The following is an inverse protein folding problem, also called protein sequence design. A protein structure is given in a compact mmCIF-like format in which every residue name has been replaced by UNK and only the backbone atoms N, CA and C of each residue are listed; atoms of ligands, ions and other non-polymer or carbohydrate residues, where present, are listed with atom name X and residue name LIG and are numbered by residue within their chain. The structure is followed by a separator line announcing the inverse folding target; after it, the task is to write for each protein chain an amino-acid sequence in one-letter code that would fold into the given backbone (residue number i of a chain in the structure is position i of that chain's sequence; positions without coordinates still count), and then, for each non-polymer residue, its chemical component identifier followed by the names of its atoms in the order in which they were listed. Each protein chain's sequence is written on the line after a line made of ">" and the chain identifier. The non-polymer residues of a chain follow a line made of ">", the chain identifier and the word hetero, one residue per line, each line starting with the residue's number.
data_IF_444293877259
#
_entry.id   IF_444293877259
#
_cell.length_a   1.000
_cell.length_b   1.000
_cell.length_c   1.000
_cell.angle_alpha   90.00
_cell.angle_beta   90.00
_cell.angle_gamma   90.00
#
_symmetry.space_group_name_H-M   'P 1'
#
loop_
_entity.id
_entity.type
_entity.pdbx_description
1 polymer ?
#
# COMPACT_ATOMS: atom_id res chain seq x y z
N UNK A 1 43.68 -18.85 1.60
CA UNK A 1 43.29 -19.50 0.34
C UNK A 1 41.93 -20.42 0.75
N UNK A 2 41.63 -21.29 1.24
CA UNK A 2 40.50 -21.83 2.18
C UNK A 2 38.88 -21.48 2.11
N UNK A 3 39.50 -20.20 2.70
CA UNK A 3 38.12 -18.89 3.26
C UNK A 3 37.58 -18.13 1.86
N UNK A 4 38.68 -17.45 1.26
CA UNK A 4 37.86 -16.96 -0.11
C UNK A 4 37.55 -18.05 -1.28
N UNK A 5 37.75 -19.26 -1.39
CA UNK A 5 37.29 -20.29 -1.95
C UNK A 5 35.91 -20.68 -1.98
N UNK A 6 35.48 -20.25 -0.17
CA UNK A 6 34.08 -20.68 0.44
C UNK A 6 33.35 -19.61 0.53
N UNK A 7 33.94 -18.18 -0.06
CA UNK A 7 33.09 -17.31 0.43
C UNK A 7 32.71 -17.05 -1.35
N UNK A 8 33.37 -17.24 -2.53
CA UNK A 8 33.13 -17.51 -4.10
C UNK A 8 32.50 -18.61 -4.14
N UNK A 9 32.09 -19.85 -3.74
CA UNK A 9 31.27 -20.52 -3.71
C UNK A 9 29.77 -20.18 -3.20
N UNK A 10 29.51 -19.46 -2.32
CA UNK A 10 28.45 -18.91 -1.14
C UNK A 10 27.91 -17.67 -2.89
N UNK A 11 28.66 -17.21 -2.58
CA UNK A 11 28.27 -16.33 -3.91
C UNK A 11 27.88 -16.83 -5.36
N UNK A 12 28.79 -17.52 -5.89
CA UNK A 12 28.39 -18.80 -6.87
C UNK A 12 27.18 -19.17 -6.79
N UNK A 13 26.87 -19.76 -5.36
CA UNK A 13 25.47 -20.62 -5.07
C UNK A 13 23.98 -19.75 -5.24
N UNK A 14 24.27 -18.28 -4.97
CA UNK A 14 23.44 -17.23 -5.40
C UNK A 14 23.10 -16.91 -6.74
N UNK A 15 23.82 -17.37 -7.06
CA UNK A 15 23.58 -17.17 -8.47
C UNK A 15 22.97 -18.52 -9.24
N UNK A 16 23.42 -19.38 -8.68
CA UNK A 16 23.18 -20.66 -9.34
C UNK A 16 21.72 -21.47 -8.87
N UNK A 17 20.72 -20.78 -8.75
CA UNK A 17 19.42 -20.81 -8.80
C UNK A 17 19.14 -20.99 -10.13
N UNK A 18 18.60 -21.95 -10.80
CA UNK A 18 18.18 -21.89 -12.21
C UNK A 18 17.57 -20.49 -12.67
N UNK A 19 17.62 -19.55 -13.58
CA UNK A 19 16.98 -18.66 -14.24
C UNK A 19 15.83 -18.95 -14.64
N UNK A 20 15.27 -20.17 -14.52
CA UNK A 20 14.15 -20.71 -15.12
C UNK A 20 12.95 -21.60 -13.91
N UNK A 21 13.21 -20.54 -12.98
CA UNK A 21 12.40 -21.54 -12.17
C UNK A 21 11.65 -20.69 -10.82
N UNK A 22 11.74 -19.33 -11.65
CA UNK A 22 10.54 -18.36 -10.60
C UNK A 22 9.76 -19.44 -11.18
N UNK A 23 9.04 -20.22 -11.07
CA UNK A 23 7.46 -20.87 -11.12
C UNK A 23 6.88 -19.53 -10.41
N UNK A 24 5.73 -19.12 -11.34
CA UNK A 24 4.50 -18.30 -10.99
C UNK A 24 3.73 -19.34 -9.51
N UNK A 25 4.88 -18.71 -8.95
CA UNK A 25 4.61 -19.33 -7.09
C UNK A 25 4.69 -18.08 -6.29
N UNK A 26 3.81 -17.32 -5.12
CA UNK A 26 3.41 -17.52 -4.26
C UNK A 26 4.36 -16.27 -3.97
N UNK A 27 3.36 -14.91 -4.47
CA UNK A 27 3.61 -13.57 -4.77
C UNK A 27 4.04 -13.20 -3.00
N UNK A 28 4.87 -12.61 -2.69
CA UNK A 28 5.00 -11.81 -1.56
C UNK A 28 4.31 -11.38 -0.54
N UNK A 29 3.38 -11.59 0.33
CA UNK A 29 2.66 -10.69 0.91
C UNK A 29 3.87 -10.05 1.82
N UNK A 30 3.38 -8.57 1.76
CA UNK A 30 4.86 -7.49 2.21
C UNK A 30 4.03 -7.19 3.76
N UNK A 31 2.78 -6.96 3.66
CA UNK A 31 2.04 -6.25 4.83
C UNK A 31 0.92 -7.01 5.20
N UNK A 32 0.20 -7.33 6.65
CA UNK A 32 -0.84 -7.72 7.24
C UNK A 32 -1.60 -6.51 7.64
N UNK A 33 -2.95 -5.87 7.28
CA UNK A 33 -3.35 -4.56 7.53
C UNK A 33 -5.12 -4.66 8.20
N UNK A 34 -5.35 -3.75 8.45
CA UNK A 34 -6.93 -3.58 8.34
C UNK A 34 -7.62 -2.34 7.21
N UNK A 35 -8.84 -2.30 7.63
CA UNK A 35 -9.44 -0.67 7.42
C UNK A 35 -10.62 -0.26 8.35
N UNK A 36 -10.27 0.56 8.61
CA UNK A 36 -11.37 0.70 9.44
C UNK A 36 -12.21 2.12 9.60
N UNK A 37 -13.34 2.30 10.23
CA UNK A 37 -14.43 3.85 10.03
C UNK A 37 -14.76 4.04 11.39
N UNK A 38 -15.58 4.76 11.20
CA UNK A 38 -17.32 5.03 12.72
C UNK A 38 -17.78 3.74 12.66
N UNK A 39 -18.03 2.91 12.02
CA UNK A 39 -17.98 1.76 12.27
C UNK A 39 -17.91 0.75 13.58
N UNK A 40 -16.92 0.72 13.95
CA UNK A 40 -15.86 -0.34 14.54
C UNK A 40 -15.73 0.38 15.64
N UNK A 41 -16.84 1.34 15.75
CA UNK A 41 -17.07 2.22 17.24
C UNK A 41 -18.63 2.13 17.72
N UNK A 42 -18.46 2.66 19.58
CA UNK A 42 -20.29 2.66 19.69
C UNK A 42 -20.82 1.17 19.94
N UNK A 43 -21.87 1.26 20.22
CA UNK A 43 -22.30 -0.25 20.94
C UNK A 43 -21.81 -1.43 21.72
N UNK A 44 -20.90 -1.09 22.42
CA UNK A 44 -19.51 -1.67 22.82
C UNK A 44 -18.58 -2.18 22.03
N UNK A 45 -18.48 -1.45 20.75
CA UNK A 45 -17.24 -1.52 20.32
C UNK A 45 -16.42 -0.61 20.01
N UNK A 46 -14.81 -1.61 20.62
CA UNK A 46 -13.89 -0.72 20.82
C UNK A 46 -12.61 -1.04 19.88
N UNK A 47 -11.59 -0.10 19.55
CA UNK A 47 -10.47 -0.73 18.26
C UNK A 47 -9.42 0.51 19.21
N UNK A 48 -7.94 -1.32 19.27
CA UNK A 48 -6.74 -0.67 20.02
C UNK A 48 -5.72 -1.08 19.02
N UNK A 49 -5.04 -0.48 18.67
CA UNK A 49 -4.21 -0.65 17.49
C UNK A 49 -2.89 -0.96 18.53
N UNK A 50 -2.45 -0.92 19.48
CA UNK A 50 -1.13 -1.33 20.04
C UNK A 50 -1.71 -2.90 19.73
N UNK A 51 -3.03 -3.44 20.25
CA UNK A 51 -3.17 -4.47 20.27
C UNK A 51 -2.99 -5.63 18.91
N UNK A 52 -3.40 -4.46 18.24
CA UNK A 52 -3.97 -4.66 16.39
C UNK A 52 -2.15 -5.29 16.23
N UNK A 53 -1.29 -4.46 16.21
CA UNK A 53 -0.19 -4.51 15.94
C UNK A 53 0.92 -5.51 16.49
N UNK A 54 0.30 -5.80 18.01
CA UNK A 54 1.07 -6.99 18.84
C UNK A 54 0.55 -8.15 17.84
N UNK A 55 -0.91 -8.05 17.58
CA UNK A 55 -1.00 -9.01 16.81
C UNK A 55 -0.79 -9.67 15.12
N UNK A 56 0.09 -8.38 14.82
CA UNK A 56 1.03 -8.59 13.48
C UNK A 56 0.06 -7.68 12.64
N UNK A 57 -0.66 -6.87 12.76
CA UNK A 57 -1.21 -5.60 12.07
C UNK A 57 0.36 -4.57 11.74
N UNK A 58 0.33 -4.30 10.34
CA UNK A 58 1.39 -3.37 10.06
C UNK A 58 1.03 -2.10 9.40
N UNK A 59 0.01 -2.20 8.83
CA UNK A 59 -1.29 -1.09 8.13
C UNK A 59 -2.33 -1.24 8.81
N UNK A 60 -3.19 -0.13 8.36
CA UNK A 60 -4.59 0.26 8.30
C UNK A 60 -5.17 1.38 7.55
N UNK A 61 -5.94 1.14 6.93
CA UNK A 61 -6.58 1.76 5.65
C UNK A 61 -7.69 2.30 6.38
N UNK A 62 -7.56 4.02 6.73
CA UNK A 62 -9.06 4.16 7.78
C UNK A 62 -9.70 5.55 6.86
N UNK A 63 -11.47 5.01 6.96
CA UNK A 63 -12.02 6.26 6.47
C UNK A 63 -11.98 7.46 6.42
N UNK A 64 -11.69 8.10 5.45
CA UNK A 64 -11.73 9.93 5.67
C UNK A 64 -12.59 10.48 5.68
N UNK A 65 -13.51 9.90 4.84
CA UNK A 65 -14.92 10.10 5.16
C UNK A 65 -16.05 9.89 3.65
N UNK A 66 -17.08 10.63 3.23
CA UNK A 66 -17.69 10.38 2.20
C UNK A 66 -18.74 11.05 1.41
N UNK A 67 -18.95 11.25 0.31
CA UNK A 67 -19.94 12.21 -0.22
C UNK A 67 -21.11 11.73 0.65
N UNK A 68 -21.84 13.34 -0.12
CA UNK A 68 -22.70 13.45 1.10
C UNK A 68 -24.42 13.08 -0.23
N UNK A 69 -24.66 12.14 0.85
CA UNK A 69 -25.67 11.06 0.14
C UNK A 69 -27.20 11.93 -0.01
N UNK A 70 -27.35 11.74 -1.20
CA UNK A 70 -29.23 12.71 -1.59
C UNK A 70 -29.21 13.90 -1.59
N UNK A 71 -27.88 14.70 -0.92
CA UNK A 71 -28.22 16.11 -1.20
C UNK A 71 -28.26 16.77 -2.36
N UNK A 72 -29.08 17.75 -2.03
CA UNK A 72 -28.90 18.72 -3.77
C UNK A 72 -28.25 19.33 -3.84
N UNK A 73 -27.58 19.67 -5.10
CA UNK A 73 -26.61 19.93 -5.67
C UNK A 73 -25.72 21.26 -4.99
N UNK A 74 -26.49 22.05 -4.10
CA UNK A 74 -26.30 23.41 -3.48
C UNK A 74 -25.80 22.88 -1.97
N UNK A 75 -26.24 21.71 -1.49
CA UNK A 75 -26.03 21.61 0.27
C UNK A 75 -24.98 19.91 0.09
N UNK A 76 -24.52 19.42 -1.10
CA UNK A 76 -23.13 18.76 -0.85
C UNK A 76 -21.85 18.69 0.23
N UNK A 77 -22.47 19.49 1.76
CA UNK A 77 -20.99 18.97 2.00
C UNK A 77 -20.41 17.33 2.18
N UNK A 78 -20.02 17.27 1.81
CA UNK A 78 -18.92 15.97 1.96
C UNK A 78 -18.39 16.23 3.83
N UNK A 79 -18.98 14.62 4.29
CA UNK A 79 -18.64 14.51 5.27
C UNK A 79 -17.27 13.85 5.97
N UNK A 80 -16.63 14.43 7.08
CA UNK A 80 -15.27 13.67 7.70
C UNK A 80 -15.99 12.29 8.27
N UNK A 81 -15.15 11.56 8.33
CA UNK A 81 -15.90 10.27 9.22
C UNK A 81 -15.50 10.48 10.54
N UNK A 82 -16.81 10.48 11.47
CA UNK A 82 -16.66 11.16 12.56
C UNK A 82 -14.91 10.25 14.07
N UNK A 83 -14.33 9.28 13.43
CA UNK A 83 -13.70 8.98 14.34
C UNK A 83 -12.44 8.87 13.28
N UNK A 84 -12.23 9.68 12.51
CA UNK A 84 -11.19 9.50 11.44
C UNK A 84 -9.97 10.10 11.95
N UNK A 85 -10.13 11.63 12.89
CA UNK A 85 -8.69 11.98 13.02
C UNK A 85 -8.43 11.15 14.72
N UNK A 86 -9.60 10.70 15.39
CA UNK A 86 -9.27 9.73 16.54
C UNK A 86 -8.19 8.03 15.88
N UNK A 87 -8.41 7.63 14.78
CA UNK A 87 -8.20 6.14 13.95
C UNK A 87 -6.81 7.05 13.97
N UNK A 88 -6.44 7.76 12.79
CA UNK A 88 -5.13 8.53 12.41
C UNK A 88 -4.32 8.74 14.07
N UNK A 89 -4.15 9.23 15.00
CA UNK A 89 -3.63 10.08 15.75
C UNK A 89 -3.70 8.51 17.18
N UNK A 90 -4.39 7.46 17.00
CA UNK A 90 -4.57 6.33 17.49
C UNK A 90 -3.36 5.10 16.98
N UNK A 91 -3.39 4.92 15.54
CA UNK A 91 -3.03 4.30 14.32
C UNK A 91 -1.49 4.87 14.14
N UNK A 92 -1.50 6.38 14.41
CA UNK A 92 0.18 6.79 14.48
C UNK A 92 0.97 6.38 15.84
N UNK A 93 0.46 6.59 16.96
CA UNK A 93 0.69 6.49 17.75
C UNK A 93 1.47 4.89 18.28
N UNK A 94 0.72 3.89 18.00
CA UNK A 94 0.56 2.59 17.61
C UNK A 94 2.00 2.06 17.04
N UNK A 95 2.07 2.72 16.13
CA UNK A 95 3.21 2.86 14.95
C UNK A 95 3.15 2.14 13.93
N UNK A 96 1.99 1.69 13.27
CA UNK A 96 1.37 1.24 11.81
C UNK A 96 1.23 2.64 11.24
N UNK A 97 1.73 1.67 10.09
CA UNK A 97 1.44 2.88 8.70
C UNK A 97 0.19 2.89 8.36
N UNK A 98 -0.65 4.45 7.53
CA UNK A 98 -1.61 4.80 7.38
C UNK A 98 -1.99 5.12 6.21
N UNK A 99 -3.06 4.39 5.44
CA UNK A 99 -3.49 4.72 4.21
C UNK A 99 -5.11 5.11 4.64
N UNK A 100 -5.42 5.67 3.52
CA UNK A 100 -6.82 6.30 3.98
C UNK A 100 -8.07 5.96 2.82
N UNK A 101 -9.06 5.70 2.50
CA UNK A 101 -10.15 5.63 1.21
C UNK A 101 -11.39 6.50 1.72
N UNK A 102 -12.12 7.19 0.70
CA UNK A 102 -12.80 7.96 0.44
C UNK A 102 -14.56 7.21 0.15
N UNK A 103 -15.28 7.20 0.96
CA UNK A 103 -16.89 5.75 0.29
C UNK A 103 -17.51 7.25 -0.59
N UNK A 104 -17.59 6.56 -1.96
CA UNK A 104 -17.91 7.42 -2.86
C UNK A 104 -19.48 7.12 -3.07
N UNK A 105 -20.57 8.63 -2.81
CA UNK A 105 -21.59 8.08 -3.85
C UNK A 105 -21.45 8.95 -4.96
N UNK A 106 -20.89 9.50 -5.66
CA UNK A 106 -20.70 10.22 -6.56
C UNK A 106 -21.12 9.87 -8.16
N UNK A 107 -21.78 10.61 -8.58
CA UNK A 107 -22.53 10.37 -10.05
C UNK A 107 -22.42 11.02 -11.52
N UNK A 108 -21.21 12.06 -10.99
CA UNK A 108 -20.69 12.74 -12.20
C UNK A 108 -19.14 12.90 -11.88
N UNK A 109 -18.11 13.22 -12.81
CA UNK A 109 -16.89 13.89 -12.44
C UNK A 109 -17.08 15.16 -11.59
N UNK A 110 -17.17 15.75 -11.85
CA UNK A 110 -17.26 16.87 -11.17
C UNK A 110 -17.91 17.01 -9.35
N UNK A 111 -18.86 15.36 -9.05
CA UNK A 111 -18.66 15.76 -7.81
C UNK A 111 -17.47 14.90 -7.26
N UNK A 112 -16.92 13.58 -7.96
CA UNK A 112 -15.81 13.37 -7.74
C UNK A 112 -14.43 13.91 -7.60
N UNK A 113 -14.63 15.18 -8.36
CA UNK A 113 -13.61 16.20 -8.18
C UNK A 113 -13.73 17.01 -6.76
N UNK A 114 -15.17 17.12 -6.67
CA UNK A 114 -15.65 17.73 -5.22
C UNK A 114 -14.94 16.87 -3.87
N UNK A 115 -15.55 15.59 -4.47
CA UNK A 115 -14.83 14.42 -3.09
C UNK A 115 -13.36 14.76 -3.02
N UNK A 116 -12.45 14.53 -4.04
CA UNK A 116 -11.11 14.51 -3.99
C UNK A 116 -10.45 15.66 -3.30
N UNK A 117 -11.34 17.11 -3.56
CA UNK A 117 -10.99 17.87 -2.60
C UNK A 117 -11.10 18.23 -1.42
N UNK A 118 -12.49 17.54 -0.62
CA UNK A 118 -12.46 17.32 0.83
C UNK A 118 -11.57 16.40 1.44
N UNK A 119 -11.37 15.22 0.42
CA UNK A 119 -10.50 14.28 0.81
C UNK A 119 -9.03 14.56 1.33
N UNK A 120 -8.79 15.34 0.13
CA UNK A 120 -7.47 16.11 0.70
C UNK A 120 -7.55 17.56 1.33
N UNK A 121 -8.30 18.02 1.73
CA UNK A 121 -8.73 18.65 3.09
C UNK A 121 -8.81 18.07 4.48
N UNK A 122 -9.21 16.92 4.36
CA UNK A 122 -9.20 15.77 5.74
C UNK A 122 -8.00 15.10 5.83
N UNK A 123 -6.95 14.73 4.56
CA UNK A 123 -5.51 14.32 5.33
C UNK A 123 -4.71 15.80 4.84
N UNK A 124 -4.81 17.00 5.36
CA UNK A 124 -3.92 17.83 5.31
C UNK A 124 -3.19 17.77 6.35
N UNK A 125 -1.88 17.89 6.32
CA UNK A 125 -0.78 17.40 7.08
C UNK A 125 -0.80 16.52 7.43
N UNK A 126 -1.09 15.88 6.78
CA UNK A 126 -0.80 14.01 7.52
C UNK A 126 0.47 13.67 6.79
N UNK A 127 0.88 12.80 7.07
CA UNK A 127 2.00 11.78 6.29
C UNK A 127 1.33 10.51 5.96
N UNK A 128 1.02 9.92 4.97
CA UNK A 128 0.50 8.65 4.81
C UNK A 128 1.33 7.77 3.97
N UNK A 129 1.36 6.84 4.66
CA UNK A 129 2.78 5.69 3.77
C UNK A 129 2.09 4.66 2.72
N UNK A 130 0.53 4.74 2.63
CA UNK A 130 -0.19 3.92 1.66
C UNK A 130 -0.81 4.80 1.27
N UNK A 131 -1.69 4.39 -0.02
CA UNK A 131 -2.40 5.13 -1.07
C UNK A 131 -3.64 5.88 -0.33
N UNK A 132 -4.41 6.80 -1.00
CA UNK A 132 -5.83 7.52 -0.75
C UNK A 132 -6.09 6.83 -1.74
N UNK A 133 -7.36 5.89 -1.38
CA UNK A 133 -8.32 5.08 -2.04
C UNK A 133 -9.72 5.75 -2.54
N UNK A 134 -10.06 5.71 -3.92
CA UNK A 134 -11.58 6.17 -4.35
C UNK A 134 -12.31 4.61 -3.78
N UNK A 135 -13.25 4.65 -3.10
CA UNK A 135 -14.45 3.30 -3.11
C UNK A 135 -15.32 3.23 -3.82
N UNK A 136 -15.85 2.80 -4.69
CA UNK A 136 -16.14 2.63 -5.80
C UNK A 136 -17.54 1.23 -5.64
N UNK A 137 -18.48 1.17 -4.55
CA UNK A 137 -18.98 0.01 -4.76
C UNK A 137 -21.18 0.21 -4.35
N UNK A 138 -21.26 1.18 -4.17
CA UNK A 138 -22.57 1.81 -4.02
C UNK A 138 -23.41 1.37 -5.57
N UNK A 139 -23.84 0.30 -5.35
CA UNK A 139 -24.51 -0.06 -6.28
C UNK A 139 -26.29 0.51 -6.08
N UNK A 140 -26.87 1.20 -5.49
CA UNK A 140 -27.58 1.91 -5.08
C UNK A 140 -28.11 3.25 -5.86
N UNK A 141 -26.61 4.27 -5.37
CA UNK A 141 -26.03 5.16 -5.94
C UNK A 141 -25.72 5.34 -7.75
N UNK A 142 -24.83 4.58 -7.78
CA UNK A 142 -23.91 4.22 -9.26
C UNK A 142 -23.96 3.01 -10.44
N UNK A 143 -25.09 2.20 -9.50
CA UNK A 143 -25.36 0.80 -10.71
C UNK A 143 -25.77 1.52 -11.89
N UNK A 144 -26.95 2.83 -11.80
CA UNK A 144 -27.55 3.19 -13.12
C UNK A 144 -26.39 3.12 -14.46
N UNK A 145 -25.44 4.19 -13.65
CA UNK A 145 -24.48 4.25 -14.82
C UNK A 145 -23.86 3.69 -15.72
N UNK A 146 -23.24 3.83 -17.06
CA UNK A 146 -22.33 3.06 -17.62
C UNK A 146 -21.20 2.82 -16.82
N UNK A 147 -20.37 1.74 -17.72
CA UNK A 147 -19.01 1.41 -17.04
C UNK A 147 -18.06 2.94 -17.18
N UNK A 148 -18.04 3.38 -18.82
CA UNK A 148 -17.43 4.58 -19.03
C UNK A 148 -17.69 5.61 -17.48
N UNK A 149 -19.19 6.16 -17.47
CA UNK A 149 -18.98 6.81 -16.81
C UNK A 149 -18.77 7.03 -14.95
N UNK A 150 -18.76 5.11 -14.68
CA UNK A 150 -18.19 5.06 -13.17
C UNK A 150 -16.54 4.96 -13.69
N UNK A 151 -15.74 4.70 -14.51
CA UNK A 151 -14.43 4.82 -14.75
C UNK A 151 -14.32 6.43 -14.52
N UNK A 152 -14.44 7.14 -15.46
CA UNK A 152 -14.51 8.58 -15.82
C UNK A 152 -14.86 9.38 -14.05
N UNK A 153 -15.39 8.92 -13.54
CA UNK A 153 -15.65 9.34 -12.10
C UNK A 153 -14.45 9.00 -11.05
N UNK A 154 -14.20 7.71 -11.08
CA UNK A 154 -12.96 7.25 -10.41
C UNK A 154 -11.58 7.37 -10.85
N UNK A 155 -11.54 7.91 -11.99
CA UNK A 155 -10.21 8.81 -12.68
C UNK A 155 -10.61 10.09 -12.04
N UNK A 156 -11.61 10.69 -12.19
CA UNK A 156 -11.12 12.31 -11.66
C UNK A 156 -11.03 12.54 -10.63
N UNK A 157 -11.46 11.72 -9.50
CA UNK A 157 -11.05 11.80 -7.94
C UNK A 157 -9.40 11.24 -7.98
N UNK A 158 -8.70 9.98 -8.42
CA UNK A 158 -7.35 9.23 -8.21
C UNK A 158 -6.53 10.99 -9.16
N UNK A 159 -6.90 11.13 -10.01
CA UNK A 159 -6.00 11.90 -10.90
C UNK A 159 -5.62 13.78 -9.96
N UNK A 160 -7.02 14.11 -9.62
CA UNK A 160 -6.86 15.03 -8.57
C UNK A 160 -5.88 15.30 -7.47
N UNK A 161 -6.15 13.82 -6.81
CA UNK A 161 -5.43 12.87 -5.59
C UNK A 161 -4.15 13.29 -6.21
N UNK A 162 -3.57 12.51 -7.09
CA UNK A 162 -1.91 12.81 -7.84
C UNK A 162 -1.33 14.19 -7.76
N UNK A 163 -2.41 15.12 -7.93
CA UNK A 163 -2.21 16.14 -9.15
C UNK A 163 -1.75 16.85 -7.90
N UNK A 164 -2.21 16.78 -6.23
CA UNK A 164 -1.72 17.24 -4.70
C UNK A 164 -0.52 16.39 -4.43
N UNK A 165 0.10 15.76 -5.20
CA UNK A 165 1.41 14.66 -4.35
C UNK A 165 0.96 13.37 -3.69
N UNK A 166 0.07 12.93 -3.98
CA UNK A 166 -0.41 11.87 -2.92
C UNK A 166 -0.42 10.46 -4.04
N UNK A 167 -0.11 9.47 -4.00
CA UNK A 167 -0.64 8.24 -4.28
C UNK A 167 -1.81 7.92 -4.25
N UNK A 168 -2.73 7.83 -5.25
CA UNK A 168 -3.88 7.40 -5.26
C UNK A 168 -4.49 5.93 -6.00
N UNK A 169 -5.46 5.38 -5.64
CA UNK A 169 -5.75 4.32 -6.26
C UNK A 169 -7.71 4.11 -6.06
N UNK A 170 -7.97 3.00 -6.35
CA UNK A 170 -9.57 2.81 -6.28
C UNK A 170 -9.58 1.60 -5.81
N UNK A 171 -10.78 1.25 -4.76
CA UNK A 171 -11.30 -0.16 -4.43
C UNK A 171 -12.38 -0.35 -4.79
N UNK A 172 -12.93 -1.60 -5.10
CA UNK A 172 -14.24 -2.13 -5.70
C UNK A 172 -14.04 -3.70 -5.30
N UNK A 173 -14.56 -3.97 -5.03
CA UNK A 173 -14.94 -5.45 -4.88
C UNK A 173 -14.88 -6.27 -6.58
N UNK A 174 -14.47 -7.38 -6.67
CA UNK A 174 -14.42 -8.20 -7.65
C UNK A 174 -15.70 -8.11 -8.51
N UNK A 175 -16.80 -7.87 -8.32
CA UNK A 175 -17.99 -8.04 -9.61
C UNK A 175 -17.82 -6.25 -9.93
N UNK A 176 -17.55 -5.75 -9.30
CA UNK A 176 -17.16 -4.14 -9.66
C UNK A 176 -16.01 -4.02 -10.97
N UNK A 177 -15.04 -4.52 -10.50
CA UNK A 177 -13.93 -4.51 -11.36
C UNK A 177 -14.44 -5.23 -12.89
N UNK A 178 -14.97 -6.59 -12.77
CA UNK A 178 -15.79 -7.12 -13.56
C UNK A 178 -16.31 -6.77 -14.68
N UNK A 179 -17.27 -6.05 -13.73
CA UNK A 179 -18.75 -5.51 -14.73
C UNK A 179 -19.17 -4.16 -14.58
N UNK A 180 -18.66 -3.62 -13.77
CA UNK A 180 -18.83 -2.10 -13.64
C UNK A 180 -18.00 -1.12 -14.14
N UNK A 181 -16.52 -1.37 -13.98
CA UNK A 181 -15.26 -0.41 -13.97
C UNK A 181 -14.52 -1.24 -14.98
N UNK A 182 -14.22 0.06 -15.87
CA UNK A 182 -13.11 -0.32 -16.95
C UNK A 182 -11.27 -0.45 -16.48
N UNK A 183 -11.43 -1.66 -15.62
CA UNK A 183 -10.38 -2.06 -15.06
C UNK A 183 -8.83 -2.23 -15.65
N UNK A 184 -8.68 -2.01 -17.03
CA UNK A 184 -7.59 -2.18 -17.56
C UNK A 184 -7.47 -0.52 -18.10
N UNK A 185 -7.88 0.47 -18.33
CA UNK A 185 -8.25 1.99 -17.99
C UNK A 185 -7.65 2.16 -16.43
N UNK A 186 -8.06 1.60 -15.54
CA UNK A 186 -8.08 2.15 -13.82
C UNK A 186 -6.17 1.93 -13.42
N UNK A 187 -6.26 0.87 -13.80
CA UNK A 187 -4.77 -0.03 -13.60
C UNK A 187 -3.54 0.73 -14.36
N UNK A 188 -3.78 1.30 -15.28
CA UNK A 188 -2.66 2.22 -16.00
C UNK A 188 -2.01 3.53 -15.58
N UNK A 189 -3.49 3.93 -14.58
CA UNK A 189 -2.93 5.45 -13.94
C UNK A 189 -2.90 5.20 -12.17
N UNK A 190 -3.66 4.54 -11.88
CA UNK A 190 -3.50 4.10 -10.60
C UNK A 190 -3.53 2.90 -9.60
N UNK A 191 -3.84 2.81 -8.44
CA UNK A 191 -3.54 1.71 -7.44
C UNK A 191 -4.36 1.11 -7.67
N UNK A 192 -4.57 -0.61 -7.41
CA UNK A 192 -5.97 -1.04 -7.08
C UNK A 192 -5.77 -1.35 -5.66
N UNK A 193 -6.65 -1.46 -5.57
CA UNK A 193 -7.30 -2.34 -4.00
C UNK A 193 -8.55 -2.67 -4.14
N UNK A 194 -8.48 -4.50 -4.50
CA UNK A 194 -9.27 -5.37 -4.49
C UNK A 194 -10.40 -5.90 -2.92
N UNK A 195 -11.66 -5.68 -3.48
CA UNK A 195 -12.47 -7.07 -2.12
C UNK A 195 -12.66 -8.34 -2.62
N UNK A 196 -12.31 -9.15 -2.67
CA UNK A 196 -12.79 -10.47 -2.93
C UNK A 196 -12.26 -11.54 -1.86
N UNK A 197 -13.40 -12.32 -1.47
CA UNK A 197 -13.87 -13.22 -0.41
C UNK A 197 -13.90 -14.61 -1.27
N UNK A 198 -12.77 -15.11 -1.31
CA UNK A 198 -12.46 -16.89 -2.23
C UNK A 198 -13.26 -17.54 -0.79
N UNK A 199 -14.05 -18.58 -1.73
CA UNK A 199 -14.27 -19.81 -0.36
C UNK A 199 -13.81 -20.96 -0.94
N UNK A 200 -12.33 -20.90 -1.12
CA UNK A 200 -11.60 -21.64 -1.47
C UNK A 200 -10.29 -21.10 -1.13
N UNK A 201 -9.37 -22.03 -0.72
CA UNK A 201 -8.15 -21.79 -0.19
C UNK A 201 -6.89 -21.26 -1.03
N UNK A 202 -7.69 -21.80 -2.42
CA UNK A 202 -6.84 -21.35 -3.31
C UNK A 202 -7.01 -19.83 -4.23
N UNK A 203 -6.27 -19.38 -4.73
CA UNK A 203 -6.70 -17.82 -5.64
C UNK A 203 -7.55 -18.56 -6.56
N UNK A 204 -8.65 -17.80 -6.86
CA UNK A 204 -9.17 -18.20 -8.67
C UNK A 204 -8.77 -16.34 -9.46
N UNK A 205 -7.68 -16.05 -8.92
CA UNK A 205 -7.31 -15.01 -9.69
C UNK A 205 -5.50 -14.61 -9.31
N UNK A 206 -5.25 -14.11 -9.90
CA UNK A 206 -3.82 -13.39 -9.66
C UNK A 206 -3.43 -12.05 -9.23
N UNK A 207 -3.87 -11.83 -7.64
CA UNK A 207 -3.83 -11.06 -6.42
C UNK A 207 -2.88 -9.91 -6.62
N UNK A 208 -1.81 -10.50 -6.83
CA UNK A 208 -0.34 -9.42 -7.02
C UNK A 208 -0.89 -8.30 -8.50
N UNK A 209 -1.56 -8.61 -9.22
CA UNK A 209 -2.27 -7.39 -10.06
C UNK A 209 -2.89 -6.42 -9.16
N UNK A 210 -3.26 -6.86 -8.12
CA UNK A 210 -3.30 -5.40 -7.38
C UNK A 210 -2.86 -5.24 -5.93
N UNK A 211 -2.23 -4.27 -5.79
CA UNK A 211 -1.21 -3.63 -4.84
C UNK A 211 -1.57 -3.65 -3.26
N UNK A 212 -3.23 -4.15 -3.27
CA UNK A 212 -3.55 -4.30 -2.30
C UNK A 212 -5.30 -4.93 -2.30
N UNK A 213 -5.05 -6.19 -1.44
CA UNK A 213 -6.25 -7.04 -0.91
C UNK A 213 -6.55 -7.10 0.39
N UNK A 214 -8.30 -6.99 0.17
CA UNK A 214 -9.12 -6.91 1.18
C UNK A 214 -9.69 -8.69 0.88
N UNK A 215 -9.43 -9.69 1.95
CA UNK A 215 -9.50 -10.81 1.70
C UNK A 215 -10.31 -11.73 2.30
N UNK A 216 -10.92 -10.45 3.32
CA UNK A 216 -12.47 -11.27 4.19
C UNK A 216 -12.79 -9.63 5.05
N UNK A 217 -13.74 -9.77 5.46
CA UNK A 217 -14.75 -8.81 6.35
C UNK A 217 -15.26 -9.43 7.67
N UNK A 218 -14.82 -10.37 7.93
CA UNK A 218 -15.00 -11.04 9.34
C UNK A 218 -13.82 -11.71 9.40
N UNK A 219 -12.56 -11.11 9.61
CA UNK A 219 -11.07 -11.22 10.43
C UNK A 219 -11.22 -11.11 11.72
N UNK A 220 -10.43 -11.85 12.61
CA UNK A 220 -10.59 -11.81 14.33
C UNK A 220 -9.68 -11.26 14.87
N UNK A 221 -9.05 -9.81 14.54
CA UNK A 221 -7.86 -9.45 14.94
C UNK A 221 -7.92 -8.84 16.37
N UNK A 222 -6.83 -9.15 17.09
CA UNK A 222 -6.94 -8.67 18.35
C UNK A 222 -6.78 -7.18 18.57
N UNK A 223 -7.23 -6.56 19.85
CA UNK A 223 -7.96 -4.79 20.09
C UNK A 223 -8.84 -4.45 18.86
N UNK A 224 -9.64 -5.26 18.05
CA UNK A 224 -10.95 -4.98 17.83
C UNK A 224 -11.91 -6.05 18.28
N UNK A 225 -12.68 -5.01 19.85
CA UNK A 225 -13.68 -5.93 20.61
C UNK A 225 -15.10 -5.22 19.92
N UNK A 226 -16.21 -6.50 20.54
CA UNK A 226 -17.46 -5.72 20.71
C UNK A 226 -17.43 -6.47 22.23
N UNK A 227 -17.96 -5.58 23.07
CA UNK A 227 -18.40 -6.36 24.24
C UNK A 227 -17.18 -6.61 25.37
N UNK A 228 -16.04 -6.55 25.03
CA UNK A 228 -14.65 -7.22 25.55
C UNK A 228 -14.58 -8.49 24.68
N UNK A 229 -15.16 -8.97 23.58
CA UNK A 229 -15.05 -10.38 22.40
C UNK A 229 -14.48 -9.71 21.51
N UNK A 230 -13.45 -10.40 20.55
CA UNK A 230 -12.90 -10.21 19.03
C UNK A 230 -14.17 -10.30 18.24
N UNK A 231 -13.95 -8.84 17.32
CA UNK A 231 -14.97 -8.71 16.72
C UNK A 231 -14.58 -9.01 15.35
N UNK A 232 -15.40 -8.89 13.94
CA UNK A 232 -15.88 -8.59 12.81
C UNK A 232 -14.51 -7.53 12.64
N UNK A 233 -13.62 -7.60 11.43
CA UNK A 233 -13.25 -6.03 10.63
C UNK A 233 -12.61 -6.98 9.25
N UNK A 234 -12.25 -5.99 8.73
CA UNK A 234 -11.89 -5.98 7.17
C UNK A 234 -10.41 -6.09 7.22
N UNK A 235 -9.62 -7.37 6.82
CA UNK A 235 -8.52 -8.21 6.71
C UNK A 235 -7.89 -7.90 5.69
N UNK A 236 -6.75 -7.39 5.16
CA UNK A 236 -5.87 -6.81 3.75
C UNK A 236 -4.42 -7.11 4.07
N UNK A 237 -4.02 -7.74 2.52
CA UNK A 237 -2.87 -7.80 2.80
C UNK A 237 -1.97 -6.72 1.38
N UNK A 238 -1.05 -6.60 1.75
CA UNK A 238 -0.26 -5.52 0.42
C UNK A 238 0.60 -6.87 0.11
N UNK A 239 0.91 -6.33 -1.26
CA UNK A 239 1.53 -6.93 -2.01
C UNK A 239 3.16 -6.07 -2.46
N UNK A 240 2.65 -4.38 -2.87
CA UNK A 240 3.38 -3.67 -2.81
C UNK A 240 3.79 -3.19 -1.67
N UNK A 241 5.24 -2.88 -0.98
CA UNK A 241 5.99 -1.98 -0.51
C UNK A 241 5.85 -0.75 -0.36
N UNK A 242 4.04 -0.01 -0.13
CA UNK A 242 4.03 1.42 -0.30
C UNK A 242 4.50 2.48 0.68
N UNK A 243 5.03 2.35 1.83
CA UNK A 243 6.02 3.11 2.73
C UNK A 243 7.11 3.40 2.02
N UNK A 244 7.65 2.33 1.22
CA UNK A 244 8.99 2.74 0.41
C UNK A 244 8.46 3.59 -0.83
N UNK A 245 7.87 3.28 -1.55
CA UNK A 245 7.32 3.68 -3.05
C UNK A 245 6.81 5.05 -2.87
N UNK A 246 6.28 5.47 -1.68
CA UNK A 246 5.56 6.73 -1.34
C UNK A 246 6.81 8.05 -0.99
N UNK A 247 7.74 7.22 -0.42
CA UNK A 247 9.15 7.76 0.53
C UNK A 247 9.97 8.41 -0.95
N UNK A 248 10.36 7.48 -1.61
CA UNK A 248 11.28 7.66 -2.84
C UNK A 248 10.67 8.51 -3.66
N UNK A 249 9.47 8.63 -3.81
CA UNK A 249 8.68 9.48 -4.67
C UNK A 249 8.45 10.70 -4.01
N UNK A 250 8.08 10.44 -2.91
CA UNK A 250 7.82 12.08 -2.13
C UNK A 250 6.86 12.28 -2.15
N UNK A 251 5.91 11.27 -2.11
CA UNK A 251 4.53 11.58 -2.20
C UNK A 251 4.04 11.42 -0.36
N UNK A 252 2.32 11.85 -0.83
CA UNK A 252 1.43 11.33 0.31
C UNK A 252 2.04 12.57 1.83
N UNK A 253 2.26 13.51 1.48
CA UNK A 253 3.46 14.88 2.84
C UNK A 253 4.61 14.40 3.05
N UNK A 254 5.29 13.38 2.43
CA UNK A 254 6.95 13.02 2.44
C UNK A 254 7.50 14.01 1.53
N UNK A 255 8.58 14.55 1.84
CA UNK A 255 8.93 15.39 1.14
C UNK A 255 10.05 14.45 -0.11
N UNK A 256 10.13 14.96 -1.15
CA UNK A 256 11.50 14.01 -1.53
C UNK A 256 12.84 14.21 -1.21
N UNK A 257 13.06 13.15 -0.87
CA UNK A 257 14.79 12.97 -0.53
C UNK A 257 14.75 12.96 1.66
N UNK A 258 13.58 13.01 1.72
CA UNK A 258 12.92 12.83 3.54
C UNK A 258 13.42 11.33 3.78
N UNK A 259 13.47 10.57 3.01
CA UNK A 259 14.22 9.39 3.54
C UNK A 259 15.62 9.61 3.30
N UNK A 260 16.27 10.00 4.31
CA UNK A 260 17.92 9.07 4.99
C UNK A 260 17.68 7.52 5.26
N UNK A 261 18.00 7.29 3.82
CA UNK A 261 18.02 5.67 5.02
C UNK A 261 18.89 6.17 6.28
N UNK A 262 18.52 5.32 7.15
CA UNK A 262 19.24 5.42 8.67
C UNK A 262 20.68 4.99 8.41
N UNK A 263 21.46 6.08 8.30
CA UNK A 263 23.19 6.44 7.93
C UNK A 263 23.92 5.30 7.21
N UNK A 264 22.69 4.80 6.51
CA UNK A 264 23.88 3.51 5.83
C UNK A 264 23.42 3.60 4.08
N UNK A 265 24.21 3.62 3.11
CA UNK A 265 24.29 4.35 1.84
C UNK A 265 24.01 2.08 1.35
N UNK A 266 23.80 1.74 2.59
CA UNK A 266 23.39 0.51 1.89
C UNK A 266 22.10 -0.09 2.23
N UNK A 267 21.00 0.14 2.84
CA UNK A 267 19.44 -0.15 3.06
C UNK A 267 18.84 0.05 1.27
N UNK A 268 18.88 -0.60 0.41
CA UNK A 268 18.95 -0.50 -0.75
C UNK A 268 17.67 -0.67 -1.15
N UNK A 269 16.90 -1.19 0.10
CA UNK A 269 14.90 -1.55 -0.52
C UNK A 269 14.81 -0.31 0.10
N UNK A 270 15.34 0.42 0.86
CA UNK A 270 14.75 1.44 1.76
C UNK A 270 13.88 1.09 2.87
N UNK A 271 14.09 -0.25 3.56
CA UNK A 271 12.92 -0.40 4.77
C UNK A 271 13.47 -0.28 5.97
N UNK A 272 14.58 0.52 6.30
CA UNK A 272 15.38 0.86 7.37
C UNK A 272 15.84 -0.47 7.46
N UNK A 273 16.57 -1.80 7.33
CA UNK A 273 17.14 -2.78 7.89
C UNK A 273 18.00 -3.00 7.09
N UNK A 274 19.19 -2.85 7.51
CA UNK A 274 20.13 -3.63 6.73
C UNK A 274 20.42 -5.20 6.21
N UNK A 275 19.95 -5.83 5.57
CA UNK A 275 19.59 -6.93 5.63
C UNK A 275 20.08 -8.19 4.19
N UNK A 276 19.68 -9.49 4.23
CA UNK A 276 19.93 -9.79 2.82
C UNK A 276 18.79 -9.17 1.79
N UNK A 277 17.85 -9.29 2.30
CA UNK A 277 17.06 -8.60 0.71
C UNK A 277 17.67 -7.59 0.36
N UNK A 278 18.41 -6.23 0.65
CA UNK A 278 19.38 -5.35 0.55
C UNK A 278 20.49 -5.87 -0.73
N UNK A 279 21.02 -6.77 -0.14
CA UNK A 279 22.08 -7.48 -1.21
C UNK A 279 21.47 -8.05 -2.27
N UNK A 280 20.35 -8.91 -2.04
CA UNK A 280 19.49 -9.63 -3.29
C UNK A 280 19.06 -8.48 -4.03
N UNK A 281 18.94 -7.16 -3.72
CA UNK A 281 17.83 -5.96 -4.09
C UNK A 281 19.29 -5.03 -5.52
N UNK A 282 20.28 -5.53 -4.34
CA UNK A 282 21.50 -4.87 -5.45
C UNK A 282 21.87 -5.46 -6.23
N UNK A 283 22.19 -7.03 -6.03
CA UNK A 283 22.65 -7.89 -6.95
C UNK A 283 21.75 -8.28 -8.57
N UNK A 284 20.44 -7.68 -8.20
CA UNK A 284 19.64 -7.83 -9.18
C UNK A 284 19.85 -6.33 -10.47
N UNK A 285 19.76 -5.34 -9.55
CA UNK A 285 20.66 -4.41 -9.94
C UNK A 285 21.62 -4.66 -11.09
N UNK A 286 22.75 -4.68 -10.48
CA UNK A 286 24.36 -5.35 -10.97
C UNK A 286 23.98 -6.14 -12.29
N UNK A 287 22.64 -7.22 -12.30
CA UNK A 287 22.59 -7.80 -13.50
C UNK A 287 22.29 -7.61 -14.16
N UNK A 288 21.70 -6.18 -14.22
CA UNK A 288 20.99 -5.10 -15.43
C UNK A 288 19.40 -5.49 -15.57
N UNK A 289 18.64 -5.83 -14.36
CA UNK A 289 17.57 -5.93 -14.55
C UNK A 289 16.91 -4.86 -14.24
N UNK A 290 15.98 -4.30 -15.28
CA UNK A 290 14.76 -3.01 -15.02
C UNK A 290 13.63 -2.86 -14.44
N UNK A 291 12.56 -1.72 -13.93
CA UNK A 291 12.49 -1.84 -13.43
C UNK A 291 12.25 -1.83 -11.97
N UNK A 292 13.07 -2.18 -11.26
CA UNK A 292 13.83 -2.14 -9.67
C UNK A 292 13.76 -0.43 -9.40
N UNK A 293 12.58 -0.59 -7.99
CA UNK A 293 12.64 0.56 -7.20
C UNK A 293 13.69 0.24 -6.30
N UNK A 294 14.39 1.42 -6.08
CA UNK A 294 15.86 1.50 -5.60
C UNK A 294 16.24 2.23 -4.69
N UNK A 295 16.81 2.70 -3.56
CA UNK A 295 17.91 3.54 -3.27
C UNK A 295 18.65 4.78 -4.36
N UNK A 296 17.92 5.59 -4.78
CA UNK A 296 18.82 6.74 -5.71
C UNK A 296 20.14 6.70 -5.23
N UNK A 297 20.68 6.07 -4.18
CA UNK A 297 22.09 6.58 -3.62
C UNK A 297 22.70 4.91 -4.35
N UNK A 298 22.13 4.28 -5.08
CA UNK A 298 22.26 2.44 -5.75
C UNK A 298 23.14 3.66 -7.04
N UNK A 299 22.79 4.18 -7.92
CA UNK A 299 23.13 4.77 -8.78
C UNK A 299 24.55 5.84 -9.11
N UNK A 300 24.68 6.21 -7.41
CA UNK A 300 25.74 6.49 -6.91
C UNK A 300 26.95 6.38 -5.65
N UNK A 301 26.75 4.68 -5.62
CA UNK A 301 27.15 3.79 -4.86
C UNK A 301 28.55 4.28 -4.10
N UNK A 302 29.56 4.00 -5.09
CA UNK A 302 30.75 4.27 -5.18
C UNK A 302 31.36 5.61 -4.28
N UNK A 303 30.68 6.73 -4.32
CA UNK A 303 30.89 8.01 -3.62
C UNK A 303 31.71 8.71 -5.33
N UNK A 304 31.87 8.37 -6.22
CA UNK A 304 32.12 9.29 -7.34
C UNK A 304 31.39 9.18 -8.60
N UNK A 305 30.02 8.95 -8.12
CA UNK A 305 28.69 9.26 -9.08
C UNK A 305 28.53 7.99 -9.94
N UNK A 306 29.48 7.10 -10.08
CA UNK A 306 29.17 5.62 -10.14
C UNK A 306 28.42 4.62 -10.05
N UNK A 307 27.60 3.63 -10.42
CA UNK A 307 26.36 2.67 -10.31
C UNK A 307 27.61 1.45 -9.40
N UNK A 308 26.55 1.24 -8.30
CA UNK A 308 27.23 -0.20 -8.02
C UNK A 308 27.24 -1.18 -9.06
N UNK A 309 28.35 -2.27 -8.37
CA UNK A 309 28.77 -3.02 -9.13
C UNK A 309 29.11 -4.69 -8.70
N UNK A 310 28.91 -5.41 -9.50
CA UNK A 310 29.27 -6.92 -8.75
C UNK A 310 29.99 -7.02 -7.22
N UNK A 311 31.03 -5.96 -7.28
CA UNK A 311 31.90 -6.03 -6.08
C UNK A 311 31.39 -5.42 -4.50
N UNK A 312 30.63 -4.41 -5.05
CA UNK A 312 29.75 -3.63 -4.16
C UNK A 312 28.64 -5.32 -3.65
N UNK A 313 27.89 -5.34 -4.19
CA UNK A 313 27.70 -6.84 -3.46
C UNK A 313 27.89 -7.81 -2.72
N UNK A 314 29.37 -7.89 -2.84
CA UNK A 314 30.18 -8.90 -2.27
C UNK A 314 30.70 -7.97 -1.54
N UNK A 315 30.97 -7.29 -0.93
CA UNK A 315 31.42 -5.88 0.04
C UNK A 315 29.93 -6.37 1.16
N UNK A 316 28.79 -5.46 0.66
CA UNK A 316 27.40 -5.70 1.24
C UNK A 316 27.52 -6.99 2.15
N UNK A 317 27.54 -8.21 1.42
CA UNK A 317 26.75 -9.69 2.00
C UNK A 317 28.19 -9.69 2.70
N UNK A 318 29.36 -9.67 2.68
CA UNK A 318 30.48 -9.60 3.72
C UNK A 318 30.49 -9.02 4.76
N UNK A 319 29.81 -8.01 5.14
CA UNK A 319 29.36 -6.69 6.00
C UNK A 319 28.64 -7.67 7.02
N UNK A 320 27.42 -8.06 6.06
CA UNK A 320 25.94 -8.61 6.91
C UNK A 320 26.51 -10.08 7.61
N UNK A 321 27.29 -11.07 7.04
CA UNK A 321 28.28 -11.44 7.83
C UNK A 321 29.14 -11.47 8.79
N UNK A 322 29.90 -10.23 9.00
CA UNK A 322 30.29 -10.01 10.06
C UNK A 322 29.74 -9.41 11.35
N UNK A 323 28.28 -8.95 10.64
CA UNK A 323 27.56 -8.66 11.57
C UNK A 323 26.25 -9.57 13.01
N UNK A 324 26.65 -11.14 12.81
CA UNK A 324 26.17 -12.38 13.17
C UNK A 324 27.56 -13.03 13.49
#
# INVERSE_FOLDING_TARGET
>A
MKKAFTLLAAVLLLFAVPFGALAAGEEKIVAKGIDVSYANYGNGKTVDFNKAKADGIRFVIIRAGYSGKGLSSTQKETLPDTHFELNCKNAAAAGLKIGVYYYSYAKTVAEAERDAADCLRFVKNKQLEYPIYYDMEDEKYQGGLTTRQRTDIALAFTRKVQQAGYMAGVYANKNWFTNYLDLNAIQKECEIWLAHYPRSDKPDIDYSAYGLWQYASDGKVDGLYLNGEKTNVDVNVAYRDYPTLIRLKGLNGFAKNTYKPAAEKQDINCDGELNLKDAALLARYTAGQSNLELNESVVSYNGSGAPANLKNVVELVRRLLAQN
#
